data_IF_848121373034
#
_entry.id   IF_848121373034
#
_cell.length_a   1.000
_cell.length_b   1.000
_cell.length_c   1.000
_cell.angle_alpha   90.00
_cell.angle_beta   90.00
_cell.angle_gamma   90.00
#
_symmetry.space_group_name_H-M   'P 1'
#
loop_
_entity.id
_entity.type
_entity.pdbx_description
1 polymer ?
#
# COMPACT_ATOMS: atom_id res chain seq x y z
N UNK A 1 0.15 9.74 -49.60
CA UNK A 1 0.45 8.95 -48.32
C UNK A 1 1.12 9.40 -47.20
N UNK A 2 0.71 10.33 -46.41
CA UNK A 2 1.50 10.39 -45.05
C UNK A 2 2.08 9.14 -43.94
N UNK A 3 3.08 8.59 -43.72
CA UNK A 3 3.07 7.62 -42.95
C UNK A 3 3.17 8.51 -41.26
N UNK A 4 2.47 8.34 -40.24
CA UNK A 4 2.55 8.94 -39.58
C UNK A 4 3.29 8.38 -38.64
N UNK A 5 4.58 8.92 -38.06
CA UNK A 5 5.63 9.20 -37.52
C UNK A 5 5.58 9.46 -36.28
N UNK A 6 4.66 8.38 -35.29
CA UNK A 6 4.72 8.73 -33.76
C UNK A 6 5.52 9.32 -33.14
N UNK A 7 5.54 10.28 -32.47
CA UNK A 7 6.66 10.69 -32.29
C UNK A 7 7.66 9.82 -30.78
N UNK A 8 8.79 9.24 -31.11
CA UNK A 8 9.85 8.52 -30.25
C UNK A 8 9.74 9.41 -29.04
N UNK A 9 10.30 10.61 -28.85
CA UNK A 9 10.29 11.37 -27.86
C UNK A 9 8.97 11.14 -26.91
N UNK A 10 7.80 11.09 -27.09
CA UNK A 10 6.65 11.37 -26.43
C UNK A 10 6.58 9.44 -25.31
N UNK A 11 6.92 8.38 -26.70
CA UNK A 11 6.87 7.00 -25.89
C UNK A 11 8.26 7.03 -24.84
N UNK A 12 9.07 7.72 -25.24
CA UNK A 12 10.49 7.39 -24.04
C UNK A 12 10.24 8.41 -22.65
N UNK A 13 9.48 9.78 -23.38
CA UNK A 13 9.01 9.94 -21.69
C UNK A 13 8.30 9.01 -20.82
N UNK A 14 7.04 8.71 -21.39
CA UNK A 14 5.97 7.93 -20.87
C UNK A 14 7.13 6.12 -20.27
N UNK A 15 7.92 5.50 -21.53
CA UNK A 15 8.41 4.47 -20.72
C UNK A 15 9.58 5.16 -19.23
N UNK A 16 10.02 6.43 -19.70
CA UNK A 16 11.14 6.74 -18.55
C UNK A 16 10.07 6.90 -17.04
N UNK A 17 8.93 7.71 -17.44
CA UNK A 17 8.48 7.69 -16.06
C UNK A 17 7.98 6.35 -15.36
N UNK A 18 7.20 5.01 -16.82
CA UNK A 18 7.18 4.25 -16.04
C UNK A 18 8.02 3.96 -15.39
N UNK A 19 9.52 3.31 -15.69
CA UNK A 19 10.71 3.16 -15.63
C UNK A 19 10.92 3.64 -13.63
N UNK A 20 10.56 4.79 -14.02
CA UNK A 20 10.79 5.70 -12.45
C UNK A 20 9.79 5.12 -11.71
N UNK A 21 8.63 5.08 -11.67
CA UNK A 21 7.75 4.36 -10.90
C UNK A 21 7.60 2.96 -10.57
N UNK A 22 8.63 2.25 -11.69
CA UNK A 22 8.22 0.77 -11.22
C UNK A 22 9.66 0.65 -9.93
N UNK A 23 10.67 1.71 -10.25
CA UNK A 23 11.63 1.80 -9.09
C UNK A 23 11.69 2.17 -8.09
N UNK A 24 10.60 3.02 -7.91
CA UNK A 24 10.26 3.37 -6.81
C UNK A 24 9.08 2.86 -6.18
N UNK A 25 8.13 1.70 -6.85
CA UNK A 25 7.26 0.74 -6.09
C UNK A 25 7.86 -0.44 -5.67
N UNK A 26 8.95 -0.70 -6.09
CA UNK A 26 10.24 -1.86 -5.88
C UNK A 26 11.04 -1.39 -4.49
N UNK A 27 11.25 0.14 -4.45
CA UNK A 27 12.14 0.42 -3.45
C UNK A 27 10.75 0.51 -2.13
N UNK A 28 9.97 1.27 -2.75
CA UNK A 28 8.76 0.85 -1.34
C UNK A 28 8.79 -0.50 -0.79
N UNK A 29 8.81 -1.96 -2.09
CA UNK A 29 8.47 -2.97 -1.76
C UNK A 29 9.43 -3.51 -0.48
N UNK A 30 10.88 -2.88 -1.31
CA UNK A 30 12.04 -3.47 0.12
C UNK A 30 12.33 -2.96 1.32
N UNK A 31 11.20 -1.43 1.49
CA UNK A 31 11.39 -0.85 2.77
C UNK A 31 10.10 -1.29 3.71
N UNK A 32 9.40 -2.19 2.58
CA UNK A 32 8.23 -3.18 3.76
C UNK A 32 8.64 -4.39 3.88
N UNK A 33 9.72 -4.89 2.94
CA UNK A 33 10.35 -5.98 3.63
C UNK A 33 11.27 -5.75 4.74
N UNK A 34 11.97 -4.75 4.70
CA UNK A 34 12.71 -4.45 6.19
C UNK A 34 12.19 -4.20 7.14
N UNK A 35 11.10 -3.38 7.24
CA UNK A 35 10.11 -3.08 8.29
C UNK A 35 9.77 -4.47 8.76
N UNK A 36 9.01 -5.09 8.08
CA UNK A 36 8.48 -6.39 8.58
C UNK A 36 9.21 -7.36 8.74
N UNK A 37 10.65 -7.81 8.38
CA UNK A 37 12.24 -8.67 8.84
C UNK A 37 12.39 -8.05 10.09
N UNK A 38 12.63 -6.69 10.48
CA UNK A 38 13.62 -5.99 11.64
C UNK A 38 12.99 -5.51 12.57
N UNK A 39 11.72 -4.66 12.03
CA UNK A 39 10.79 -3.94 13.17
C UNK A 39 9.43 -4.72 13.96
N UNK A 40 9.78 -5.49 14.48
CA UNK A 40 8.93 -6.46 15.04
C UNK A 40 7.71 -5.04 16.41
N UNK A 41 8.45 -4.32 16.82
CA UNK A 41 7.94 -3.17 17.83
C UNK A 41 7.41 -2.81 17.14
N UNK A 42 7.66 -2.09 15.87
CA UNK A 42 6.93 -1.28 15.27
C UNK A 42 5.50 -1.48 14.83
N UNK A 43 5.04 -2.80 14.01
CA UNK A 43 4.16 -3.79 13.44
C UNK A 43 3.37 -4.15 14.77
N UNK A 44 3.81 -4.17 16.17
CA UNK A 44 2.63 -4.21 17.12
C UNK A 44 2.34 -3.05 17.67
N UNK A 45 2.49 -2.29 17.26
CA UNK A 45 2.05 -0.59 17.49
C UNK A 45 0.78 -0.37 16.31
N UNK A 46 0.53 -1.10 14.90
CA UNK A 46 -0.21 -1.24 14.18
C UNK A 46 -0.65 -2.53 14.26
N UNK A 47 -0.56 -3.30 15.49
CA UNK A 47 -1.41 -4.59 15.30
C UNK A 47 -0.87 -5.85 14.21
N UNK A 48 0.13 -5.34 13.43
CA UNK A 48 0.73 -6.03 12.69
C UNK A 48 1.78 -7.37 12.96
N UNK A 49 1.60 -8.32 12.06
CA UNK A 49 2.38 -9.85 12.22
C UNK A 49 3.42 -9.42 11.32
N UNK A 50 4.41 -10.26 11.16
CA UNK A 50 5.90 -10.46 10.12
C UNK A 50 4.66 -11.27 9.00
N UNK A 51 3.77 -12.48 9.47
CA UNK A 51 2.55 -12.98 8.47
C UNK A 51 1.98 -12.27 7.74
N UNK A 52 1.65 -11.03 7.84
CA UNK A 52 0.77 -10.17 7.09
C UNK A 52 1.28 -9.65 6.16
N UNK A 53 2.77 -9.57 5.62
CA UNK A 53 3.63 -9.59 4.83
C UNK A 53 2.97 -10.25 3.13
N UNK A 54 2.52 -11.30 3.38
CA UNK A 54 1.61 -11.59 2.29
C UNK A 54 0.17 -10.79 1.44
N UNK A 55 -0.15 -10.58 2.86
CA UNK A 55 -1.62 -9.70 2.40
C UNK A 55 -1.56 -8.20 2.29
N UNK A 56 -0.85 -7.54 2.06
CA UNK A 56 -0.64 -6.19 1.60
C UNK A 56 -0.36 -5.54 0.50
N UNK A 57 -1.19 -4.63 -0.06
CA UNK A 57 -1.42 -4.40 -1.41
C UNK A 57 -0.46 -2.96 -0.80
N UNK A 58 -0.01 -2.33 -1.97
CA UNK A 58 0.90 -1.24 -2.02
C UNK A 58 0.22 -0.58 -2.72
N UNK A 59 -0.90 0.86 -1.91
CA UNK A 59 -1.50 1.38 -2.89
C UNK A 59 -1.17 3.21 -2.98
N UNK A 60 -0.03 3.72 -2.65
CA UNK A 60 0.46 4.95 -3.11
C UNK A 60 2.07 4.70 -2.09
N UNK A 61 2.51 5.16 -3.19
CA UNK A 61 4.10 5.85 -2.55
C UNK A 61 4.69 7.33 -2.80
N UNK A 62 4.62 7.65 -1.81
CA UNK A 62 4.82 9.20 -1.40
C UNK A 62 6.91 9.32 -1.92
N UNK A 63 7.15 9.53 -3.31
CA UNK A 63 8.86 9.68 -3.01
C UNK A 63 9.10 11.13 -2.17
N UNK A 64 10.30 10.40 -1.99
CA UNK A 64 11.49 11.62 -1.64
C UNK A 64 12.36 11.94 -2.26
N UNK A 65 13.35 13.21 -2.08
CA UNK A 65 14.53 13.79 -2.84
C UNK A 65 14.96 12.67 -3.35
N UNK A 66 14.82 12.58 -4.73
CA UNK A 66 16.12 11.25 -5.40
C UNK A 66 15.27 9.88 -5.74
N UNK A 67 15.99 9.09 -5.18
CA UNK A 67 15.37 7.50 -5.48
C UNK A 67 14.42 6.90 -4.62
N UNK A 68 14.59 7.94 -3.10
CA UNK A 68 14.10 7.09 -1.69
C UNK A 68 12.45 7.37 -1.90
N UNK A 69 12.18 6.55 -0.63
CA UNK A 69 10.77 6.91 -0.11
C UNK A 69 10.23 7.80 0.84
N UNK A 70 10.10 8.75 0.67
CA UNK A 70 8.94 9.33 1.77
C UNK A 70 8.12 8.59 2.99
N UNK A 71 7.07 7.76 2.53
CA UNK A 71 6.17 7.07 2.43
C UNK A 71 5.29 5.95 1.78
N UNK A 72 5.10 5.34 2.71
CA UNK A 72 4.26 4.17 1.53
C UNK A 72 2.88 3.67 2.20
N UNK A 73 2.02 4.13 1.55
CA UNK A 73 0.56 3.69 1.76
C UNK A 73 -0.08 2.59 1.68
N UNK A 74 -0.17 0.83 2.52
CA UNK A 74 -0.61 -0.10 2.04
C UNK A 74 -1.65 -0.26 2.76
N UNK A 75 -2.45 -1.53 2.09
CA UNK A 75 -3.82 -1.85 2.67
C UNK A 75 -3.49 -3.19 3.00
N UNK A 76 -4.35 -3.43 3.87
CA UNK A 76 -4.39 -5.24 4.83
C UNK A 76 -5.87 -5.19 4.75
N UNK A 77 -5.63 -6.35 4.39
CA UNK A 77 -7.44 -6.85 4.83
C UNK A 77 -7.45 -7.92 5.96
N UNK A 78 -7.92 -7.24 6.90
CA UNK A 78 -8.64 -8.32 8.50
C UNK A 78 -9.34 -8.71 8.08
N UNK A 79 -9.53 -9.89 9.23
CA UNK A 79 -10.78 -10.55 9.84
C UNK A 79 -11.18 -10.72 11.20
N UNK A 80 -11.05 -9.17 12.01
CA UNK A 80 -11.85 -9.05 13.15
C UNK A 80 -12.53 -10.61 14.28
N UNK A 81 -11.99 -11.15 15.41
CA UNK A 81 -13.05 -12.01 15.78
C UNK A 81 -14.24 -11.57 15.74
N UNK A 82 -15.59 -12.45 15.41
CA UNK A 82 -16.86 -12.06 15.21
C UNK A 82 -17.54 -11.32 17.02
N UNK A 83 -18.20 -10.61 16.51
CA UNK A 83 -18.36 -9.92 18.05
C UNK A 83 -19.46 -11.43 18.45
N UNK A 84 -19.59 -11.82 19.85
CA UNK A 84 -20.90 -12.70 20.18
C UNK A 84 -22.33 -12.23 19.66
N UNK A 85 -22.06 -10.72 20.00
CA UNK A 85 -24.13 -10.42 19.31
C UNK A 85 -24.07 -10.69 17.69
N UNK A 86 -23.25 -10.68 17.19
CA UNK A 86 -22.93 -10.57 15.43
C UNK A 86 -22.09 -11.79 14.94
N UNK A 87 -22.52 -12.87 14.61
CA UNK A 87 -21.74 -14.20 14.68
C UNK A 87 -20.84 -13.78 12.55
N UNK A 88 -21.42 -13.08 11.84
CA UNK A 88 -20.72 -12.92 10.81
C UNK A 88 -19.33 -12.07 11.19
N UNK A 89 -18.30 -13.13 10.30
CA UNK A 89 -16.61 -12.49 10.52
C UNK A 89 -16.82 -11.00 9.48
N UNK A 90 -16.63 -9.99 9.83
CA UNK A 90 -16.16 -8.80 9.39
C UNK A 90 -15.13 -8.76 8.49
N UNK A 91 -15.16 -8.31 7.04
CA UNK A 91 -13.94 -7.88 6.32
C UNK A 91 -13.62 -6.41 6.38
N UNK A 92 -12.63 -6.08 7.20
CA UNK A 92 -11.78 -4.40 7.14
C UNK A 92 -10.58 -4.67 6.60
N UNK A 93 -10.58 -3.65 5.72
CA UNK A 93 -10.00 -3.06 5.24
C UNK A 93 -8.74 -1.85 6.21
N UNK A 94 -7.54 -1.67 6.08
CA UNK A 94 -6.78 -0.99 7.09
C UNK A 94 -6.30 -0.21 6.45
N UNK A 95 -5.87 0.66 6.41
CA UNK A 95 -5.05 1.58 5.27
C UNK A 95 -3.39 2.16 6.71
N UNK A 96 -2.77 1.87 6.16
CA UNK A 96 -1.29 2.21 6.56
C UNK A 96 -0.42 2.94 6.39
N UNK A 97 -0.05 4.02 7.18
CA UNK A 97 1.02 4.85 6.49
C UNK A 97 2.27 4.01 7.46
N UNK A 98 3.16 3.93 6.59
CA UNK A 98 4.79 4.00 6.93
C UNK A 98 5.79 4.86 6.47
N UNK A 99 6.22 5.46 7.20
CA UNK A 99 7.42 6.67 7.11
C UNK A 99 8.90 6.22 7.55
N UNK A 100 9.86 5.72 6.75
CA UNK A 100 10.79 4.95 6.65
C UNK A 100 11.96 5.76 8.22
N UNK A 101 11.95 7.01 7.51
CA UNK A 101 12.90 8.53 8.00
C UNK A 101 12.47 8.54 9.39
N UNK A 102 10.89 8.55 9.64
CA UNK A 102 10.60 8.98 10.93
C UNK A 102 10.22 7.44 11.51
N UNK A 103 10.32 6.27 11.20
CA UNK A 103 10.80 4.92 11.62
C UNK A 103 9.03 4.68 12.46
N UNK A 104 8.42 5.16 11.51
CA UNK A 104 6.91 5.34 12.18
C UNK A 104 5.83 4.77 11.35
N UNK A 105 4.89 4.16 12.13
CA UNK A 105 3.92 3.15 11.33
C UNK A 105 2.60 3.65 11.78
N UNK A 106 1.31 3.79 11.34
CA UNK A 106 0.17 4.39 11.74
C UNK A 106 -0.63 4.01 11.05
N UNK A 107 -1.80 3.51 10.94
CA UNK A 107 -3.53 3.21 10.77
C UNK A 107 -3.85 4.46 10.14
N UNK A 108 -4.13 5.30 9.19
CA UNK A 108 -5.10 6.30 8.81
C UNK A 108 -5.87 6.46 8.39
N UNK A 109 -7.06 4.77 8.04
CA UNK A 109 -8.23 4.71 7.35
C UNK A 109 -8.71 3.51 7.90
N UNK A 110 -9.73 2.93 8.22
CA UNK A 110 -10.39 1.70 8.18
C UNK A 110 -11.61 1.59 7.80
N UNK A 111 -11.83 0.70 7.24
CA UNK A 111 -13.35 0.62 6.47
C UNK A 111 -14.03 -1.28 6.32
N UNK A 112 -14.68 -1.28 6.84
CA UNK A 112 -15.94 -2.31 6.55
C UNK A 112 -16.25 -2.39 5.18
N UNK A 113 -15.83 -3.98 5.17
CA UNK A 113 -16.12 -4.15 3.62
C UNK A 113 -17.19 -4.97 3.40
N UNK A 114 -17.46 -5.40 4.72
CA UNK A 114 -18.59 -6.51 5.23
C UNK A 114 -19.98 -5.41 4.69
N UNK A 115 -19.92 -4.68 5.53
CA UNK A 115 -21.32 -3.37 5.10
C UNK A 115 -21.29 -2.55 4.03
N UNK A 116 -20.29 -2.51 3.56
CA UNK A 116 -20.19 -1.69 2.06
C UNK A 116 -20.77 -2.84 0.96
N UNK A 117 -20.41 -3.77 1.59
CA UNK A 117 -20.91 -4.65 0.15
C UNK A 117 -22.58 -5.28 0.49
N UNK A 118 -23.24 -4.70 1.54
CA UNK A 118 -24.53 -4.61 2.23
C UNK A 118 -25.43 -3.41 1.39
N UNK A 119 -24.77 -2.32 1.43
CA UNK A 119 -25.50 -1.15 1.18
C UNK A 119 -25.12 -0.87 -0.66
N UNK A 120 -25.83 -1.09 -1.21
CA UNK A 120 -25.47 -0.33 -3.38
C UNK A 120 -25.41 0.77 -2.68
N UNK A 121 -24.62 1.73 -3.44
CA UNK A 121 -24.86 3.16 -3.30
C UNK A 121 -26.49 3.45 -4.10
N UNK A 122 -27.04 4.05 -3.19
CA UNK A 122 -28.42 4.90 -3.66
C UNK A 122 -28.00 6.25 -4.54
#
# INVERSE_FOLDING_TARGET
MRRAVLPLARWRRRFAQWLAERRLRRRAREALDELFANRPDLLRQARLAPRHRHRLNVLEVEPDSGDGVRAVRFGIVRHPRPHPLAPRGDEVLEIVEYRPAEERLRVIAARNLTRSREQPER
#
